data_IF_190922292948
#
_entry.id   IF_190922292948
#
_cell.length_a   1.000
_cell.length_b   1.000
_cell.length_c   1.000
_cell.angle_alpha   90.00
_cell.angle_beta   90.00
_cell.angle_gamma   90.00
#
_symmetry.space_group_name_H-M   'P 1'
#
loop_
_entity.id
_entity.type
_entity.pdbx_description
1 polymer ?
#
# COMPACT_ATOMS: atom_id res chain seq x y z
N UNK A 1 1.95 -46.49 60.73
CA UNK A 1 1.48 -45.47 59.88
C UNK A 1 2.08 -45.90 58.55
N UNK A 2 1.22 -45.71 57.93
CA UNK A 2 1.15 -45.75 55.73
C UNK A 2 0.52 -45.72 55.42
N UNK A 3 -0.96 -45.19 54.79
CA UNK A 3 -2.04 -45.34 54.45
C UNK A 3 -1.88 -45.57 52.57
N UNK A 4 -1.82 -46.70 52.20
CA UNK A 4 -2.48 -46.88 50.97
C UNK A 4 -3.77 -46.67 50.02
N UNK A 5 -3.83 -45.50 49.62
CA UNK A 5 -4.25 -44.76 49.28
C UNK A 5 -4.70 -45.09 46.95
N UNK A 6 -5.47 -45.75 46.35
CA UNK A 6 -5.31 -46.14 45.25
C UNK A 6 -4.94 -45.14 43.99
N UNK A 7 -4.77 -44.89 42.98
CA UNK A 7 -4.69 -44.18 41.67
C UNK A 7 -5.93 -43.85 40.96
N UNK A 8 -6.61 -42.71 40.96
CA UNK A 8 -7.60 -42.36 40.07
C UNK A 8 -7.01 -41.56 38.93
N UNK A 9 -7.21 -42.30 37.67
CA UNK A 9 -7.18 -42.00 36.62
C UNK A 9 -8.18 -40.87 36.20
N UNK A 10 -7.75 -39.48 35.83
CA UNK A 10 -8.47 -38.47 35.39
C UNK A 10 -8.40 -38.68 33.43
N UNK A 11 -8.76 -39.17 33.41
CA UNK A 11 -9.05 -38.95 31.40
C UNK A 11 -9.81 -37.78 31.51
N UNK A 12 -9.01 -36.28 31.10
CA UNK A 12 -9.12 -35.44 31.07
C UNK A 12 -9.86 -35.14 29.28
N UNK A 13 -11.19 -35.42 28.98
CA UNK A 13 -11.70 -35.90 27.55
C UNK A 13 -11.18 -33.99 26.88
N UNK A 14 -10.10 -33.99 26.26
CA UNK A 14 -9.77 -32.65 25.24
C UNK A 14 -10.93 -32.34 24.34
N UNK A 15 -11.95 -31.80 24.72
CA UNK A 15 -13.03 -31.68 23.51
C UNK A 15 -12.43 -30.67 22.32
N UNK A 16 -12.50 -31.81 21.56
CA UNK A 16 -11.60 -30.95 19.93
C UNK A 16 -12.74 -30.38 19.82
N UNK A 17 -12.60 -29.06 19.81
CA UNK A 17 -13.46 -28.29 19.20
C UNK A 17 -13.49 -28.03 17.77
N UNK A 18 -14.01 -28.61 16.68
CA UNK A 18 -13.89 -28.67 15.45
C UNK A 18 -14.19 -27.72 15.10
N UNK A 19 -13.76 -25.91 15.63
CA UNK A 19 -13.62 -25.22 14.85
C UNK A 19 -14.34 -25.39 12.93
N UNK A 20 -15.53 -25.24 12.44
CA UNK A 20 -15.77 -25.33 11.21
C UNK A 20 -15.04 -24.12 11.04
N UNK A 21 -15.16 -23.41 10.36
CA UNK A 21 -13.99 -22.40 9.45
C UNK A 21 -15.49 -22.26 8.75
N UNK A 22 -16.51 -21.41 9.56
CA UNK A 22 -17.22 -20.46 8.78
C UNK A 22 -16.45 -19.78 8.03
N UNK A 23 -16.57 -20.07 6.62
CA UNK A 23 -15.97 -19.44 5.74
C UNK A 23 -16.25 -18.21 5.78
N UNK A 24 -15.56 -16.88 6.40
CA UNK A 24 -16.26 -15.81 6.59
C UNK A 24 -16.76 -14.63 5.15
N UNK A 25 -18.03 -14.86 4.93
CA UNK A 25 -18.89 -14.45 3.70
C UNK A 25 -18.60 -13.17 3.31
N UNK A 26 -17.83 -13.51 2.04
CA UNK A 26 -17.17 -12.34 1.06
C UNK A 26 -18.43 -11.04 0.87
N UNK A 27 -17.96 -9.95 0.80
CA UNK A 27 -18.71 -8.46 0.75
C UNK A 27 -19.31 -9.03 -1.00
N UNK A 28 -20.84 -9.09 -0.99
CA UNK A 28 -21.64 -9.48 -2.15
C UNK A 28 -22.06 -8.22 -2.72
N UNK A 29 -21.51 -7.96 -3.88
CA UNK A 29 -21.95 -7.05 -4.46
C UNK A 29 -22.67 -7.15 -5.52
N UNK A 30 -24.07 -6.79 -5.47
CA UNK A 30 -25.65 -6.68 -6.03
C UNK A 30 -26.03 -5.63 -6.94
N UNK A 31 -26.96 -5.80 -7.90
CA UNK A 31 -27.91 -4.54 -8.39
C UNK A 31 -27.23 -3.27 -8.48
N UNK A 32 -25.99 -3.19 -9.52
CA UNK A 32 -25.30 -2.14 -9.81
C UNK A 32 -26.02 -1.93 -10.57
N UNK A 33 -26.15 -0.33 -11.06
CA UNK A 33 -26.73 0.53 -11.64
C UNK A 33 -26.40 1.59 -12.27
N UNK A 34 -26.41 2.28 -13.62
CA UNK A 34 -25.46 3.49 -13.71
C UNK A 34 -26.21 4.25 -14.62
N UNK A 35 -26.33 5.56 -14.15
CA UNK A 35 -27.06 6.70 -15.02
C UNK A 35 -26.05 7.78 -14.64
N UNK A 36 -26.24 8.39 -16.21
CA UNK A 36 -25.81 9.11 -16.33
C UNK A 36 -26.10 10.25 -16.37
N UNK A 37 -26.18 11.71 -15.89
CA UNK A 37 -27.00 12.94 -15.62
C UNK A 37 -26.28 13.83 -16.72
N UNK A 38 -27.70 15.12 -16.86
CA UNK A 38 -27.05 15.85 -17.78
C UNK A 38 -25.92 16.99 -17.67
N UNK A 39 -25.78 17.12 -15.93
CA UNK A 39 -24.63 17.81 -15.51
C UNK A 39 -23.25 17.08 -15.60
N UNK A 40 -23.37 16.42 -16.11
CA UNK A 40 -21.90 15.06 -16.26
C UNK A 40 -21.77 14.33 -15.21
N UNK A 41 -22.50 14.79 -14.03
CA UNK A 41 -22.38 13.28 -12.97
C UNK A 41 -22.90 12.04 -13.41
N UNK A 42 -22.19 11.07 -13.01
CA UNK A 42 -22.92 9.66 -13.23
C UNK A 42 -23.07 8.94 -11.30
N UNK A 43 -24.54 8.79 -11.55
CA UNK A 43 -25.08 7.96 -10.06
C UNK A 43 -24.97 6.70 -10.60
N UNK A 44 -24.58 6.43 -9.59
CA UNK A 44 -24.22 4.25 -9.66
C UNK A 44 -24.50 3.85 -7.98
N UNK A 45 -25.69 3.32 -8.45
CA UNK A 45 -26.38 2.40 -7.04
C UNK A 45 -26.13 1.25 -7.17
N UNK A 46 -26.05 0.45 -6.05
CA UNK A 46 -25.77 -0.72 -5.62
C UNK A 46 -26.00 -1.28 -4.69
N UNK A 47 -25.94 -2.38 -4.33
CA UNK A 47 -26.19 -2.86 -2.65
C UNK A 47 -25.18 -3.92 -2.54
N UNK A 48 -24.84 -4.15 -1.31
CA UNK A 48 -24.10 -4.58 -0.83
C UNK A 48 -24.13 -5.31 0.89
N UNK A 49 -23.81 -6.98 0.68
CA UNK A 49 -23.92 -7.58 2.18
C UNK A 49 -22.92 -7.90 2.34
N UNK A 50 -22.48 -8.21 3.38
CA UNK A 50 -21.40 -7.95 4.57
C UNK A 50 -21.53 -7.66 6.20
N UNK A 51 -20.35 -8.01 6.68
CA UNK A 51 -21.02 -8.49 8.12
C UNK A 51 -20.14 -7.28 9.13
N UNK A 52 -19.23 -6.62 7.87
CA UNK A 52 -17.63 -5.54 8.86
C UNK A 52 -18.42 -4.17 7.49
N UNK A 53 -17.93 -3.18 8.23
CA UNK A 53 -17.70 -2.13 7.05
C UNK A 53 -16.65 -2.34 5.82
N UNK A 54 -17.03 -1.51 5.45
CA UNK A 54 -16.15 -2.29 3.81
C UNK A 54 -15.67 -0.47 3.18
N UNK A 55 -14.07 -0.81 2.56
CA UNK A 55 -13.34 -0.21 1.60
C UNK A 55 -14.48 -0.44 0.06
N UNK A 56 -14.69 0.47 -0.41
CA UNK A 56 -15.52 0.37 -1.89
C UNK A 56 -14.62 1.22 -2.57
N UNK A 57 -14.53 0.83 -4.09
CA UNK A 57 -13.74 1.29 -5.07
C UNK A 57 -14.31 1.20 -6.39
N UNK A 58 -14.40 1.74 -7.85
CA UNK A 58 -15.21 1.28 -8.70
C UNK A 58 -14.07 1.40 -9.88
N UNK A 59 -14.30 0.76 -10.90
CA UNK A 59 -13.99 0.77 -11.99
C UNK A 59 -14.97 1.07 -12.77
N UNK A 60 -14.32 1.53 -14.28
CA UNK A 60 -14.88 1.91 -15.22
C UNK A 60 -14.80 1.82 -16.63
N UNK A 61 -15.34 1.22 -17.46
CA UNK A 61 -15.33 0.75 -18.87
C UNK A 61 -16.20 1.81 -19.49
N UNK A 62 -15.52 1.87 -20.78
CA UNK A 62 -16.67 2.78 -22.08
C UNK A 62 -16.70 2.07 -23.16
N UNK A 63 -16.37 0.76 -22.94
CA UNK A 63 -16.32 -0.34 -23.93
C UNK A 63 -17.51 -1.19 -24.07
N UNK A 64 -18.44 -1.31 -23.20
CA UNK A 64 -19.34 -2.48 -22.76
C UNK A 64 -18.59 -2.86 -22.10
N UNK A 65 -17.78 -2.42 -21.35
CA UNK A 65 -17.50 -3.99 -20.40
C UNK A 65 -16.80 -5.01 -20.59
N UNK A 66 -15.57 -4.76 -21.95
CA UNK A 66 -14.54 -5.36 -22.55
C UNK A 66 -13.16 -5.13 -21.46
N UNK A 67 -12.95 -3.86 -21.43
CA UNK A 67 -12.06 -3.60 -20.25
C UNK A 67 -12.32 -2.15 -19.38
N UNK A 68 -12.15 -2.23 -18.12
CA UNK A 68 -12.20 -1.26 -17.60
C UNK A 68 -11.08 -0.29 -17.00
N UNK A 69 -10.68 0.26 -17.99
CA UNK A 69 -9.14 1.22 -18.08
C UNK A 69 -9.54 2.59 -18.08
N UNK A 70 -10.72 3.24 -17.64
CA UNK A 70 -10.87 4.52 -17.57
C UNK A 70 -10.56 5.07 -16.50
N UNK A 71 -9.99 5.73 -16.40
CA UNK A 71 -8.96 6.52 -14.73
C UNK A 71 -10.41 7.51 -14.17
N UNK A 72 -10.61 7.35 -12.86
CA UNK A 72 -11.54 8.04 -12.14
C UNK A 72 -10.41 8.31 -11.03
N UNK A 73 -10.26 9.52 -10.20
CA UNK A 73 -9.87 10.15 -9.05
C UNK A 73 -10.76 9.64 -8.10
N UNK A 74 -9.85 9.46 -6.73
CA UNK A 74 -10.84 9.34 -5.14
C UNK A 74 -11.64 10.61 -5.45
N UNK A 75 -10.56 11.82 -5.48
CA UNK A 75 -11.55 12.85 -5.25
C UNK A 75 -12.91 13.04 -6.19
N UNK A 76 -13.15 13.01 -7.18
CA UNK A 76 -14.07 12.86 -8.26
C UNK A 76 -15.12 12.23 -7.53
N UNK A 77 -15.05 11.15 -6.30
CA UNK A 77 -16.13 10.04 -6.09
C UNK A 77 -16.88 10.72 -4.95
N UNK A 78 -17.90 10.80 -4.33
CA UNK A 78 -18.78 11.02 -3.24
C UNK A 78 -19.84 9.97 -3.35
N UNK A 79 -20.33 9.87 -1.71
CA UNK A 79 -21.32 9.10 -1.16
C UNK A 79 -20.55 7.76 -0.79
N UNK A 80 -21.10 6.81 -0.82
CA UNK A 80 -20.85 5.26 -0.20
C UNK A 80 -19.74 4.71 -1.25
N UNK A 81 -18.16 5.57 -0.85
CA UNK A 81 -17.21 5.13 -1.56
C UNK A 81 -16.25 4.93 -0.62
N UNK A 82 -14.88 4.68 -1.27
CA UNK A 82 -13.90 5.21 0.15
C UNK A 82 -13.69 4.18 1.25
N UNK A 83 -13.14 4.83 2.25
CA UNK A 83 -13.31 3.87 3.56
C UNK A 83 -14.90 3.39 4.57
N UNK A 84 -14.93 3.07 5.16
CA UNK A 84 -15.99 2.31 5.72
C UNK A 84 -17.77 2.99 5.93
N UNK A 85 -17.67 1.91 4.44
CA UNK A 85 -18.62 1.93 3.80
C UNK A 85 -19.12 0.74 4.86
N UNK A 86 -20.75 1.26 5.16
CA UNK A 86 -21.45 0.34 5.86
C UNK A 86 -22.13 -0.72 4.94
N UNK A 87 -22.55 -2.20 4.77
CA UNK A 87 -23.02 -2.43 4.39
C UNK A 87 -25.20 -2.22 4.19
N UNK A 88 -25.43 -2.91 3.67
CA UNK A 88 -27.02 -2.94 2.91
C UNK A 88 -26.94 -2.70 1.39
N UNK A 89 -28.51 -2.25 1.16
CA UNK A 89 -29.32 -1.89 0.06
C UNK A 89 -28.94 -0.59 -0.38
N UNK A 90 -29.35 0.20 -1.70
CA UNK A 90 -29.70 1.00 -2.49
C UNK A 90 -28.43 2.38 -1.84
N UNK A 91 -26.79 1.82 -1.87
CA UNK A 91 -26.09 2.60 -1.48
C UNK A 91 -25.58 3.41 -2.92
N UNK A 92 -25.25 4.55 -2.84
CA UNK A 92 -25.11 5.72 -3.99
C UNK A 92 -23.64 6.47 -4.06
N UNK A 93 -23.00 6.07 -4.88
CA UNK A 93 -21.98 6.72 -5.91
C UNK A 93 -22.11 7.54 -6.56
N UNK A 94 -21.61 9.29 -6.43
CA UNK A 94 -21.59 10.06 -7.27
C UNK A 94 -20.45 10.22 -8.09
N UNK A 95 -20.09 9.94 -9.01
CA UNK A 95 -18.71 10.37 -10.07
C UNK A 95 -18.96 11.89 -10.67
N UNK A 96 -18.06 12.55 -10.77
CA UNK A 96 -18.18 13.66 -11.32
C UNK A 96 -17.20 13.32 -12.12
N UNK A 97 -17.68 12.43 -13.38
CA UNK A 97 -16.64 12.23 -15.18
C UNK A 97 -16.49 13.27 -15.40
N UNK A 98 -16.50 14.26 -15.93
CA UNK A 98 -16.10 15.59 -16.40
C UNK A 98 -15.22 15.64 -16.14
N UNK A 99 -14.84 15.97 -14.94
CA UNK A 99 -13.27 16.19 -13.90
C UNK A 99 -12.38 15.48 -14.78
N UNK A 100 -12.80 13.84 -14.59
CA UNK A 100 -11.67 12.68 -15.40
C UNK A 100 -11.74 12.52 -16.83
N UNK A 101 -12.84 12.57 -17.38
CA UNK A 101 -12.79 12.43 -18.71
C UNK A 101 -14.00 13.26 -19.75
N UNK A 102 -13.29 14.50 -19.37
CA UNK A 102 -14.06 15.97 -19.91
C UNK A 102 -14.46 15.91 -21.35
N UNK A 103 -13.64 14.36 -21.89
CA UNK A 103 -14.48 14.89 -23.72
C UNK A 103 -15.20 13.14 -24.11
N UNK A 104 -15.44 12.60 -23.10
CA UNK A 104 -16.22 11.12 -23.11
C UNK A 104 -17.70 11.50 -22.81
N UNK A 105 -18.06 10.73 -24.04
CA UNK A 105 -19.86 10.63 -23.76
C UNK A 105 -19.97 9.25 -22.65
N UNK A 106 -20.83 9.67 -21.83
CA UNK A 106 -20.95 8.79 -20.39
C UNK A 106 -21.99 7.54 -20.64
N UNK A 107 -22.98 8.02 -21.78
CA UNK A 107 -24.38 7.31 -22.11
C UNK A 107 -23.80 5.92 -22.01
N UNK A 108 -22.58 5.44 -22.05
CA UNK A 108 -22.13 4.08 -22.71
C UNK A 108 -21.41 3.51 -21.49
N UNK A 109 -21.01 4.60 -20.18
CA UNK A 109 -20.07 3.91 -18.95
C UNK A 109 -20.86 2.41 -18.51
N UNK A 110 -19.97 1.38 -18.15
CA UNK A 110 -20.16 0.25 -17.21
C UNK A 110 -19.49 0.59 -15.97
N UNK A 111 -19.61 -0.34 -14.80
CA UNK A 111 -19.15 0.21 -13.78
C UNK A 111 -19.00 -1.67 -12.54
N UNK A 112 -17.74 -1.55 -12.30
CA UNK A 112 -17.63 -2.39 -11.71
C UNK A 112 -17.19 -2.20 -9.85
N UNK A 113 -18.15 -2.48 -9.28
CA UNK A 113 -18.09 -2.16 -7.99
C UNK A 113 -16.95 -2.75 -6.86
N UNK A 114 -16.10 -2.53 -6.59
CA UNK A 114 -15.06 -3.20 -5.80
C UNK A 114 -15.33 -3.27 -4.63
N UNK A 115 -15.67 -4.02 -3.54
CA UNK A 115 -15.56 -3.85 -1.83
C UNK A 115 -14.94 -4.93 -1.29
N UNK A 116 -14.36 -4.61 -0.35
CA UNK A 116 -13.53 -5.66 0.81
C UNK A 116 -13.71 -5.17 1.97
N UNK A 117 -13.59 -6.19 3.16
CA UNK A 117 -14.18 -5.61 4.13
C UNK A 117 -12.61 -4.62 4.73
N UNK A 118 -13.00 -3.51 5.43
CA UNK A 118 -11.95 -2.33 5.88
C UNK A 118 -11.36 -3.11 6.42
N UNK A 119 -9.81 -2.40 5.68
CA UNK A 119 -8.29 -2.82 6.82
C UNK A 119 -8.19 -1.59 7.44
N UNK A 120 -8.06 -1.14 8.90
CA UNK A 120 -7.51 -0.13 9.27
C UNK A 120 -6.19 0.38 8.74
N UNK A 121 -6.24 1.92 8.28
CA UNK A 121 -5.16 2.37 8.02
C UNK A 121 -4.51 2.05 6.36
N UNK A 122 -5.11 1.02 5.76
CA UNK A 122 -5.30 0.60 4.19
C UNK A 122 -6.29 0.90 3.28
N UNK A 123 -5.63 1.74 2.19
CA UNK A 123 -6.32 1.86 0.83
C UNK A 123 -6.81 0.90 0.03
N UNK A 124 -7.81 0.87 -0.35
CA UNK A 124 -8.29 -0.35 -1.62
C UNK A 124 -7.80 0.59 -3.12
N UNK A 125 -7.08 0.09 -3.59
CA UNK A 125 -6.62 0.61 -4.90
C UNK A 125 -6.96 -0.24 -5.84
N UNK A 126 -8.04 0.45 -6.96
CA UNK A 126 -8.71 -0.51 -7.81
C UNK A 126 -7.40 -0.96 -9.05
N UNK A 127 -7.59 -2.46 -9.20
CA UNK A 127 -6.48 -2.99 -10.01
C UNK A 127 -6.55 -2.24 -11.68
N UNK A 128 -5.94 -1.84 -12.00
CA UNK A 128 -6.21 -2.05 -13.67
C UNK A 128 -4.17 -1.74 -14.62
N UNK A 129 -4.68 -0.64 -15.69
CA UNK A 129 -3.40 -1.06 -16.66
C UNK A 129 -2.77 0.63 -16.70
N UNK A 130 -1.38 0.60 -16.40
CA UNK A 130 -0.81 1.88 -16.60
C UNK A 130 -0.01 1.96 -17.10
N UNK A 131 1.10 3.06 -17.46
CA UNK A 131 2.61 2.82 -17.61
C UNK A 131 3.42 3.22 -17.27
N UNK A 132 4.07 1.60 -16.67
CA UNK A 132 5.14 1.98 -15.63
C UNK A 132 6.53 2.46 -16.34
N UNK A 133 7.32 3.15 -15.39
CA UNK A 133 8.68 3.65 -16.26
C UNK A 133 8.05 4.55 -16.99
N UNK A 134 9.39 5.15 -17.61
CA UNK A 134 9.24 6.78 -18.14
C UNK A 134 10.47 6.57 -19.60
N UNK A 135 10.36 6.42 -20.24
CA UNK A 135 11.39 6.75 -21.89
C UNK A 135 11.95 7.81 -21.91
N UNK A 136 11.90 9.03 -21.19
CA UNK A 136 12.61 10.19 -20.81
C UNK A 136 13.52 10.21 -19.46
N UNK A 137 13.34 9.63 -18.42
CA UNK A 137 13.65 8.93 -17.47
C UNK A 137 14.78 8.74 -17.48
N UNK A 138 15.47 7.96 -16.02
CA UNK A 138 16.63 7.22 -15.93
C UNK A 138 17.03 6.32 -16.80
N UNK A 139 18.45 5.38 -16.93
CA UNK A 139 18.42 4.70 -17.64
C UNK A 139 17.35 3.45 -17.30
N UNK A 140 17.38 2.93 -15.89
CA UNK A 140 16.69 2.20 -15.34
C UNK A 140 15.44 2.52 -14.94
N UNK A 141 14.46 3.43 -15.37
CA UNK A 141 13.33 3.41 -15.73
C UNK A 141 12.75 3.90 -17.00
N UNK A 142 13.66 2.92 -17.86
CA UNK A 142 13.30 2.59 -19.19
C UNK A 142 13.43 0.87 -19.66
N UNK A 143 12.60 0.88 -20.36
CA UNK A 143 11.44 1.54 -21.07
C UNK A 143 10.34 1.87 -20.22
N UNK A 144 9.18 2.66 -20.91
CA UNK A 144 7.68 2.84 -20.22
C UNK A 144 7.18 2.18 -21.23
N UNK A 145 6.27 1.03 -20.11
CA UNK A 145 5.77 -0.03 -21.08
C UNK A 145 4.52 0.07 -20.06
N UNK A 146 3.08 -0.69 -20.78
CA UNK A 146 2.03 -1.27 -20.33
C UNK A 146 2.52 -2.45 -19.26
N UNK A 147 1.69 -2.22 -17.78
CA UNK A 147 1.82 -2.84 -17.22
C UNK A 147 -0.11 -3.23 -16.46
N UNK A 148 0.00 -4.32 -15.66
CA UNK A 148 -1.70 -3.98 -15.20
C UNK A 148 -1.24 -4.61 -14.09
N UNK A 149 -1.96 -4.38 -12.84
CA UNK A 149 -1.84 -4.62 -11.21
C UNK A 149 -3.44 -5.49 -10.96
N UNK A 150 -3.54 -6.39 -10.38
CA UNK A 150 -4.35 -6.61 -9.96
C UNK A 150 -4.89 -5.61 -8.87
N UNK A 151 -6.25 -5.72 -8.18
CA UNK A 151 -6.59 -4.74 -6.88
C UNK A 151 -6.17 -5.16 -6.14
N UNK A 152 -5.86 -4.44 -4.81
CA UNK A 152 -4.94 -4.51 -3.77
C UNK A 152 -5.30 -3.49 -2.93
N UNK A 153 -4.69 -3.73 -1.43
CA UNK A 153 -4.53 -2.92 -0.49
C UNK A 153 -3.09 -2.55 -0.41
N UNK A 154 -3.02 -1.38 0.36
CA UNK A 154 -1.92 -0.49 0.74
C UNK A 154 -1.81 0.82 1.59
N UNK A 155 -1.17 0.63 2.77
CA UNK A 155 -1.22 1.47 3.56
C UNK A 155 -1.29 3.04 3.10
N UNK A 156 -2.11 3.56 3.60
CA UNK A 156 -2.20 4.66 3.52
C UNK A 156 -0.94 6.00 3.60
N UNK A 157 0.09 5.59 4.61
CA UNK A 157 1.11 6.34 5.44
C UNK A 157 1.88 5.08 5.33
N UNK A 158 3.03 5.91 4.90
CA UNK A 158 4.01 4.98 5.85
C UNK A 158 4.16 4.26 7.25
N UNK A 159 5.05 3.43 7.39
CA UNK A 159 4.85 2.70 8.70
C UNK A 159 5.62 3.65 9.63
N UNK A 160 4.91 3.85 10.70
CA UNK A 160 5.69 4.71 11.70
C UNK A 160 6.28 4.13 12.71
N UNK A 161 7.40 4.79 13.84
CA UNK A 161 8.26 3.97 14.75
C UNK A 161 7.18 4.28 15.63
N UNK A 162 6.25 4.72 16.03
CA UNK A 162 5.57 3.79 16.95
C UNK A 162 4.73 2.38 16.50
N UNK A 163 4.44 2.19 15.25
CA UNK A 163 3.68 0.93 14.67
C UNK A 163 5.24 -0.24 14.97
N UNK A 164 6.33 0.44 14.23
CA UNK A 164 7.70 -0.81 14.36
C UNK A 164 8.22 -1.03 16.04
N UNK A 165 7.97 -0.42 16.79
CA UNK A 165 7.97 -0.82 18.33
C UNK A 165 7.46 -1.25 18.56
N UNK A 166 5.89 -1.41 18.83
CA UNK A 166 4.92 -2.49 18.73
C UNK A 166 5.34 -4.23 18.25
N UNK A 167 5.99 -4.19 17.47
CA UNK A 167 6.34 -5.05 16.23
C UNK A 167 7.46 -5.65 17.46
N UNK A 168 8.48 -4.74 17.48
CA UNK A 168 9.52 -5.26 18.22
C UNK A 168 9.41 -6.13 19.72
N UNK A 169 8.81 -5.04 19.88
CA UNK A 169 7.71 -5.86 21.36
C UNK A 169 6.98 -7.21 21.22
N UNK A 170 6.45 -7.37 20.00
CA UNK A 170 5.91 -8.72 19.98
C UNK A 170 6.70 -9.77 19.41
N UNK A 171 7.56 -9.50 18.31
CA UNK A 171 8.88 -10.11 17.94
C UNK A 171 9.84 -10.70 19.14
N UNK A 172 10.04 -9.69 20.37
CA UNK A 172 10.79 -9.85 21.43
C UNK A 172 12.46 -9.77 21.15
N UNK A 173 12.64 -9.59 20.20
CA UNK A 173 13.83 -9.01 19.72
C UNK A 173 14.26 -8.49 18.44
N UNK A 174 15.54 -7.25 17.62
CA UNK A 174 15.73 -6.78 16.73
C UNK A 174 16.44 -7.94 15.74
N UNK A 175 15.79 -9.18 15.62
CA UNK A 175 16.02 -9.94 14.38
C UNK A 175 15.34 -10.96 13.87
N UNK A 176 15.35 -11.48 12.40
CA UNK A 176 14.20 -12.21 12.21
C UNK A 176 14.00 -13.57 12.60
N UNK A 177 14.04 -15.01 11.66
CA UNK A 177 13.99 -16.15 11.89
C UNK A 177 15.37 -16.37 11.25
N UNK A 178 16.65 -15.94 10.84
CA UNK A 178 17.59 -16.60 10.04
C UNK A 178 18.60 -15.31 10.71
N UNK A 179 18.18 -14.56 11.74
CA UNK A 179 19.29 -13.54 12.66
C UNK A 179 20.13 -12.61 11.40
N UNK A 180 18.90 -12.02 10.76
CA UNK A 180 19.38 -10.75 9.97
C UNK A 180 18.57 -9.42 10.84
N UNK A 181 19.20 -8.41 11.03
CA UNK A 181 19.09 -7.35 11.70
C UNK A 181 18.03 -6.74 11.15
N UNK A 182 17.15 -6.36 11.98
CA UNK A 182 15.44 -5.83 11.41
C UNK A 182 15.96 -3.86 11.46
N UNK A 183 16.42 -3.62 12.46
CA UNK A 183 16.48 -1.88 12.55
C UNK A 183 18.30 -1.77 12.91
N UNK A 184 18.65 -0.81 12.57
CA UNK A 184 19.86 -0.22 12.83
C UNK A 184 20.15 0.32 14.44
N UNK A 185 19.98 0.09 15.57
CA UNK A 185 19.47 0.52 16.72
C UNK A 185 21.21 1.20 16.75
N UNK A 186 22.26 1.11 16.25
CA UNK A 186 23.37 1.61 17.15
C UNK A 186 23.84 3.12 16.38
N UNK A 187 23.08 3.22 15.34
CA UNK A 187 22.85 4.45 14.68
C UNK A 187 22.31 5.56 15.51
N UNK A 188 23.00 6.72 15.72
CA UNK A 188 22.18 8.18 16.48
C UNK A 188 21.37 8.41 15.31
N UNK A 189 21.07 8.33 14.47
CA UNK A 189 19.59 8.98 13.97
C UNK A 189 18.33 8.03 14.35
N UNK A 190 18.61 6.60 15.02
CA UNK A 190 17.72 5.62 15.33
C UNK A 190 16.60 6.31 16.00
N UNK A 191 15.29 6.60 16.09
CA UNK A 191 13.88 6.79 16.38
C UNK A 191 13.57 5.83 17.34
N UNK A 192 14.07 4.99 17.95
CA UNK A 192 13.83 3.56 18.43
C UNK A 192 14.86 3.31 19.85
N UNK A 193 14.46 3.14 20.72
CA UNK A 193 15.31 3.06 21.83
C UNK A 193 14.85 1.59 22.85
N UNK A 194 15.87 1.26 23.00
CA UNK A 194 15.05 -0.11 24.47
C UNK A 194 15.14 0.01 25.44
N UNK A 195 14.71 0.64 26.68
CA UNK A 195 14.32 0.88 28.03
C UNK A 195 13.80 -0.23 28.97
N UNK A 196 14.07 -0.82 29.87
CA UNK A 196 13.79 -1.86 30.72
C UNK A 196 12.83 -2.61 29.88
N UNK A 197 13.85 -3.24 28.69
CA UNK A 197 13.65 -4.52 27.84
C UNK A 197 12.41 -4.22 27.24
N UNK A 198 11.91 -3.02 26.99
CA UNK A 198 10.99 -2.91 26.02
C UNK A 198 11.55 -1.93 25.06
N UNK A 199 11.37 -2.06 23.50
CA UNK A 199 11.51 -1.03 22.14
C UNK A 199 10.13 0.40 22.79
N UNK A 200 10.78 1.49 22.41
CA UNK A 200 9.70 2.63 22.21
C UNK A 200 10.10 3.82 21.30
N UNK A 201 9.22 3.97 21.00
CA UNK A 201 9.71 5.14 19.77
C UNK A 201 10.14 6.69 20.64
N UNK A 202 10.64 7.44 20.08
CA UNK A 202 11.04 8.38 20.54
C UNK A 202 9.78 9.24 20.28
N UNK A 203 9.43 10.18 21.75
CA UNK A 203 7.88 10.79 21.79
C UNK A 203 7.69 11.40 20.17
N UNK A 204 8.74 12.45 20.42
CA UNK A 204 8.41 13.82 19.00
C UNK A 204 8.80 12.78 17.84
N UNK A 205 8.98 11.70 17.48
CA UNK A 205 9.15 10.80 16.09
C UNK A 205 8.29 9.89 16.52
N UNK A 206 7.46 10.05 17.27
CA UNK A 206 6.35 8.61 17.11
C UNK A 206 5.16 8.22 15.87
N UNK A 207 5.02 9.36 15.62
CA UNK A 207 4.00 9.25 14.18
C UNK A 207 4.99 9.68 13.33
N UNK A 208 6.30 9.65 12.82
CA UNK A 208 7.14 9.74 11.99
C UNK A 208 7.55 8.21 11.48
N UNK A 209 7.88 8.40 9.85
CA UNK A 209 7.90 7.38 9.02
C UNK A 209 9.43 6.26 10.65
N UNK A 210 9.26 5.50 10.69
CA UNK A 210 10.63 4.84 10.79
C UNK A 210 11.30 4.17 9.65
N UNK A 211 12.84 4.36 10.28
CA UNK A 211 13.97 5.09 9.80
C UNK A 211 14.74 3.76 10.30
N UNK A 212 15.87 3.58 9.50
CA UNK A 212 17.34 2.53 9.57
C UNK A 212 16.71 1.14 9.73
N UNK A 213 15.39 1.25 9.38
CA UNK A 213 15.28 0.06 8.94
C UNK A 213 15.66 -0.88 7.78
N UNK A 214 16.10 -2.15 8.15
CA UNK A 214 16.32 -3.12 7.10
C UNK A 214 15.48 -3.49 5.96
N UNK A 215 15.90 -4.22 4.98
CA UNK A 215 14.57 -4.75 3.78
C UNK A 215 13.83 -6.14 4.92
N UNK A 216 14.79 -6.65 5.32
CA UNK A 216 14.20 -8.05 6.39
C UNK A 216 13.77 -7.15 7.83
N UNK A 217 13.45 -6.39 7.95
CA UNK A 217 12.60 -5.59 9.27
C UNK A 217 11.53 -5.05 8.20
N UNK A 218 10.95 -4.56 7.33
CA UNK A 218 10.31 -4.13 6.69
C UNK A 218 9.62 -5.72 6.74
N UNK A 219 10.07 -6.30 6.00
CA UNK A 219 9.51 -7.84 5.93
C UNK A 219 8.85 -8.45 7.04
N UNK A 220 9.54 -8.56 8.08
CA UNK A 220 9.09 -8.98 9.37
C UNK A 220 8.03 -8.62 9.91
N UNK A 221 8.05 -7.68 9.55
CA UNK A 221 6.85 -6.16 9.97
C UNK A 221 5.53 -6.83 9.04
N UNK A 222 6.23 -6.57 7.57
CA UNK A 222 4.73 -6.67 6.99
C UNK A 222 4.04 -8.35 7.22
N UNK A 223 4.55 -9.32 7.55
CA UNK A 223 4.44 -10.48 7.70
C UNK A 223 3.87 -10.66 9.04
N UNK A 224 4.26 -10.22 10.45
CA UNK A 224 3.49 -9.79 11.48
C UNK A 224 2.25 -9.12 11.45
N UNK A 225 1.98 -8.12 10.80
CA UNK A 225 1.28 -7.29 10.67
C UNK A 225 -0.50 -8.32 9.79
N UNK A 226 -0.16 -9.46 8.89
CA UNK A 226 -0.82 -9.81 8.48
C UNK A 226 -0.59 -9.28 6.74
N UNK A 227 0.11 -8.65 6.56
CA UNK A 227 0.44 -7.99 5.32
C UNK A 227 1.58 -7.75 4.25
N UNK A 228 2.48 -8.09 3.45
CA UNK A 228 3.56 -8.02 2.58
C UNK A 228 4.16 -6.77 2.07
N UNK A 229 5.33 -6.58 1.58
CA UNK A 229 5.88 -5.29 1.10
C UNK A 229 4.65 -5.05 -0.50
N UNK A 230 4.60 -3.71 -0.72
CA UNK A 230 4.33 -3.68 -1.91
C UNK A 230 5.00 -4.46 -3.56
N UNK A 231 5.08 -4.56 -4.58
CA UNK A 231 5.61 -4.49 -5.79
C UNK A 231 5.96 -3.43 -5.96
N UNK A 232 7.21 -3.39 -6.96
CA UNK A 232 7.48 -2.13 -7.33
C UNK A 232 6.52 -1.20 -8.32
N UNK A 233 5.75 -2.54 -9.04
CA UNK A 233 4.66 -2.06 -10.19
C UNK A 233 3.53 -1.25 -9.22
N UNK A 234 2.98 -2.17 -7.90
CA UNK A 234 2.28 -1.60 -7.17
C UNK A 234 2.28 -0.12 -6.16
N UNK A 235 3.61 -0.15 -6.11
CA UNK A 235 4.12 1.55 -5.77
C UNK A 235 4.12 2.11 -6.85
N UNK A 236 4.41 1.57 -8.24
CA UNK A 236 4.21 2.99 -8.74
C UNK A 236 2.88 3.33 -9.65
N UNK A 237 2.17 2.43 -9.49
CA UNK A 237 0.44 2.38 -9.80
C UNK A 237 -0.28 3.66 -9.11
N UNK A 238 -0.18 2.86 -7.17
CA UNK A 238 -0.64 3.59 -6.08
C UNK A 238 0.16 5.41 -6.29
N UNK A 239 1.38 5.45 -7.14
CA UNK A 239 1.53 6.73 -6.49
C UNK A 239 1.21 7.58 -7.89
N UNK A 240 1.11 6.57 -9.06
CA UNK A 240 1.10 7.59 -10.29
C UNK A 240 -0.63 7.49 -10.82
N UNK A 241 -1.34 6.37 -10.67
CA UNK A 241 -2.21 6.25 -11.22
C UNK A 241 -2.15 5.49 -12.86
N UNK A 242 -2.80 6.60 -13.52
CA UNK A 242 -3.30 5.99 -15.04
C UNK A 242 -2.71 7.04 -15.87
N UNK A 243 -2.58 8.50 -15.57
CA UNK A 243 -2.56 9.55 -16.45
C UNK A 243 -0.81 9.98 -17.05
N UNK A 244 -0.06 9.07 -16.40
CA UNK A 244 1.41 9.33 -16.62
C UNK A 244 1.98 10.36 -15.67
N UNK A 245 1.47 11.04 -15.05
CA UNK A 245 1.99 11.83 -13.80
C UNK A 245 3.14 11.96 -13.57
N UNK A 246 3.95 13.03 -13.85
CA UNK A 246 5.08 13.10 -12.99
C UNK A 246 5.31 12.70 -11.12
N UNK A 247 4.42 13.26 -10.38
CA UNK A 247 4.17 13.72 -9.11
C UNK A 247 2.73 12.71 -8.73
N UNK A 248 3.15 12.21 -7.43
CA UNK A 248 1.41 11.70 -7.21
C UNK A 248 0.47 12.63 -7.24
N UNK A 249 0.70 13.84 -6.86
CA UNK A 249 -0.33 14.88 -7.04
C UNK A 249 -0.42 15.66 -8.61
N UNK A 250 0.04 15.14 -9.84
CA UNK A 250 0.00 15.15 -11.18
C UNK A 250 1.30 16.22 -11.76
N UNK A 251 0.98 16.63 -12.75
CA UNK A 251 2.23 17.71 -13.48
C UNK A 251 2.52 19.31 -13.16
N UNK A 252 1.79 19.54 -11.77
CA UNK A 252 2.50 20.52 -10.95
C UNK A 252 3.98 20.87 -10.60
N UNK A 253 4.21 21.87 -10.44
CA UNK A 253 5.36 22.14 -9.98
C UNK A 253 5.20 21.53 -8.36
N UNK A 254 6.41 21.18 -7.84
CA UNK A 254 7.03 20.78 -6.73
C UNK A 254 7.16 21.88 -5.73
N UNK A 255 6.74 22.06 -4.64
CA UNK A 255 6.58 22.84 -3.26
C UNK A 255 6.49 22.25 -2.14
N UNK A 256 7.07 22.82 -1.33
CA UNK A 256 6.69 22.10 0.36
C UNK A 256 5.71 22.09 0.93
N UNK A 257 4.66 22.53 0.37
CA UNK A 257 3.30 21.94 0.52
C UNK A 257 2.33 20.41 0.10
N UNK A 258 3.36 20.24 -0.68
CA UNK A 258 3.40 18.74 -1.44
C UNK A 258 4.45 17.50 -0.90
N UNK A 259 5.38 18.16 -0.60
CA UNK A 259 6.26 16.64 0.01
C UNK A 259 6.77 17.29 1.11
N UNK A 260 8.03 16.91 1.67
CA UNK A 260 9.30 16.54 2.40
C UNK A 260 10.16 16.74 1.45
N UNK A 261 11.05 17.31 1.10
CA UNK A 261 12.36 17.06 0.13
C UNK A 261 13.25 17.97 0.33
N UNK A 262 14.51 17.72 -0.45
CA UNK A 262 15.59 18.87 -0.55
C UNK A 262 16.49 19.16 1.27
N UNK A 263 16.10 18.50 1.86
CA UNK A 263 16.30 19.15 3.23
C UNK A 263 15.86 19.45 4.12
N UNK A 264 14.91 20.37 3.42
CA UNK A 264 13.75 21.42 3.62
C UNK A 264 14.02 21.31 5.35
N UNK A 265 13.06 20.36 5.90
CA UNK A 265 13.44 20.14 7.63
C UNK A 265 14.55 19.81 8.26
N UNK A 266 15.04 18.89 7.74
CA UNK A 266 16.28 18.31 8.01
C UNK A 266 16.18 17.09 8.75
N UNK A 267 14.78 16.34 8.65
CA UNK A 267 14.56 14.99 8.94
C UNK A 267 13.26 14.65 7.88
N UNK A 268 12.38 13.50 8.33
CA UNK A 268 11.28 13.45 8.25
C UNK A 268 10.14 14.29 8.90
N UNK A 269 8.82 14.20 8.43
CA UNK A 269 7.67 14.78 8.79
C UNK A 269 7.02 13.77 9.39
N UNK A 270 5.61 13.86 10.08
CA UNK A 270 4.82 13.29 10.39
C UNK A 270 4.01 12.18 8.98
N UNK A 271 3.70 11.10 9.14
CA UNK A 271 3.22 10.46 8.13
C UNK A 271 1.92 10.70 7.14
N UNK A 272 1.36 11.77 8.13
CA UNK A 272 0.20 12.24 7.70
C UNK A 272 0.18 14.18 7.08
N UNK A 273 1.33 14.74 7.14
CA UNK A 273 1.53 15.61 6.62
C UNK A 273 1.65 15.76 5.08
N UNK A 274 0.88 16.48 4.24
CA UNK A 274 0.94 17.23 2.62
C UNK A 274 -0.41 16.77 2.13
N UNK A 275 -1.44 17.04 2.82
CA UNK A 275 -2.61 16.42 2.25
C UNK A 275 -3.09 16.86 0.56
N UNK A 276 -2.44 18.14 0.29
CA UNK A 276 -1.78 18.12 -1.25
C UNK A 276 -1.20 17.45 -1.93
N UNK A 277 -0.27 16.68 -1.17
CA UNK A 277 1.09 15.84 -2.16
C UNK A 277 0.33 14.72 -2.52
N UNK A 278 -1.34 13.85 -1.89
CA UNK A 278 -1.89 12.69 -2.15
C UNK A 278 -1.69 12.09 -3.41
N UNK A 279 -1.23 10.95 -3.87
CA UNK A 279 -1.75 10.47 -4.84
C UNK A 279 -3.15 10.26 -5.60
N UNK A 280 -3.24 9.61 -6.75
CA UNK A 280 -4.43 9.66 -7.44
C UNK A 280 -5.24 8.94 -6.41
N UNK A 281 -4.99 8.08 -5.62
CA UNK A 281 -5.84 7.22 -4.71
C UNK A 281 -5.88 7.57 -3.17
N UNK A 282 -5.07 8.65 -3.11
CA UNK A 282 -5.57 9.52 -1.77
C UNK A 282 -4.59 8.73 -0.51
N UNK A 283 -3.28 8.05 -1.35
CA UNK A 283 -1.82 7.61 0.05
C UNK A 283 -1.23 9.13 -0.23
N UNK A 284 -0.85 9.21 1.07
CA UNK A 284 0.14 10.30 1.46
C UNK A 284 1.66 9.71 1.23
N UNK A 285 2.60 11.10 1.23
CA UNK A 285 3.45 10.95 1.04
C UNK A 285 4.57 9.20 0.21
N UNK A 286 3.69 9.37 -1.02
CA UNK A 286 4.07 8.45 -2.14
C UNK A 286 5.30 9.38 -2.99
N UNK A 287 5.74 10.43 -2.73
CA UNK A 287 7.29 11.06 -3.05
C UNK A 287 7.64 11.79 -1.97
N UNK A 288 8.77 11.58 -1.46
CA UNK A 288 9.83 12.13 -0.73
C UNK A 288 9.90 11.40 1.08
N UNK A 289 9.72 12.62 2.06
CA UNK A 289 10.07 11.97 2.75
C UNK A 289 11.30 10.63 3.66
N UNK A 290 10.78 9.27 3.43
CA UNK A 290 11.57 8.56 3.18
C UNK A 290 11.45 7.48 1.77
N UNK A 291 12.60 7.57 1.69
CA UNK A 291 12.61 5.97 0.72
C UNK A 291 11.70 4.77 0.68
N UNK A 292 11.38 4.17 0.06
CA UNK A 292 10.70 2.92 0.44
C UNK A 292 11.03 1.39 -0.12
N UNK A 293 11.41 0.42 1.32
CA UNK A 293 11.57 -0.81 0.29
C UNK A 293 9.98 -1.28 -0.32
N UNK A 294 10.12 -2.12 -1.09
CA UNK A 294 9.42 -2.89 -2.16
C UNK A 294 10.12 -4.55 -1.83
N UNK A 295 8.89 -4.85 -2.57
CA UNK A 295 9.11 -6.69 -2.23
C UNK A 295 10.84 -6.86 -3.85
N UNK A 296 10.35 -6.24 -4.77
CA UNK A 296 11.65 -6.65 -5.65
C UNK A 296 13.06 -6.66 -5.45
N UNK A 297 13.74 -7.90 -6.16
CA UNK A 297 15.39 -7.16 -6.31
C UNK A 297 15.37 -6.35 -7.54
N UNK A 298 16.44 -5.55 -7.51
CA UNK A 298 16.91 -4.55 -8.07
C UNK A 298 17.38 -5.46 -9.26
N UNK A 299 17.02 -4.78 -10.50
CA UNK A 299 17.42 -4.89 -11.77
C UNK A 299 17.39 -4.05 -12.65
N UNK A 300 18.71 -3.97 -13.28
CA UNK A 300 18.46 -2.53 -14.26
C UNK A 300 17.73 -2.88 -15.41
N UNK A 301 17.62 -3.89 -15.87
CA UNK A 301 17.39 -4.03 -17.23
C UNK A 301 15.59 -4.90 -17.13
N UNK A 302 15.08 -4.78 -15.87
CA UNK A 302 13.87 -5.49 -15.33
C UNK A 302 13.11 -5.17 -16.50
N UNK A 303 12.51 -3.59 -16.44
CA UNK A 303 11.23 -2.54 -16.83
C UNK A 303 11.76 -3.52 -18.78
N UNK A 304 12.65 -3.71 -19.29
CA UNK A 304 13.10 -4.62 -20.95
C UNK A 304 12.87 -6.02 -21.12
N UNK A 305 12.97 -6.45 -19.94
CA UNK A 305 12.80 -8.11 -19.46
C UNK A 305 12.13 -8.60 -19.15
N UNK A 306 11.61 -7.95 -18.10
CA UNK A 306 10.18 -8.23 -16.93
C UNK A 306 8.91 -9.49 -17.86
N UNK A 307 9.04 -10.42 -17.52
CA UNK A 307 8.48 -11.66 -18.21
C UNK A 307 6.75 -11.45 -18.47
N UNK A 308 6.38 -10.70 -17.81
CA UNK A 308 4.88 -10.50 -17.66
C UNK A 308 4.58 -9.20 -17.77
N UNK A 309 3.29 -9.01 -18.45
CA UNK A 309 2.83 -7.53 -18.43
C UNK A 309 1.79 -6.84 -17.11
N UNK A 310 1.20 -8.40 -16.71
CA UNK A 310 0.27 -8.50 -15.68
C UNK A 310 0.96 -8.63 -14.04
N UNK A 311 0.70 -8.12 -13.15
CA UNK A 311 1.20 -7.96 -12.23
C UNK A 311 3.10 -8.38 -11.77
N UNK A 312 4.25 -7.76 -12.45
CA UNK A 312 5.62 -8.08 -13.10
C UNK A 312 5.72 -7.49 -11.44
N UNK A 313 6.69 -8.62 -10.78
CA UNK A 313 7.29 -8.71 -9.60
C UNK A 313 8.86 -9.56 -9.97
N UNK A 314 9.81 -8.68 -9.93
CA UNK A 314 11.05 -9.38 -9.65
C UNK A 314 11.38 -10.34 -8.64
N UNK A 315 11.54 -11.38 -8.15
CA UNK A 315 11.71 -12.38 -7.02
C UNK A 315 13.04 -12.98 -7.66
N UNK A 316 13.80 -12.64 -8.46
CA UNK A 316 15.23 -12.87 -8.86
C UNK A 316 15.85 -12.68 -7.43
N UNK A 317 16.78 -14.02 -7.03
CA UNK A 317 17.27 -14.59 -6.23
C UNK A 317 16.98 -13.46 -4.69
N UNK A 318 16.30 -14.79 -3.52
CA UNK A 318 15.86 -14.34 -2.68
C UNK A 318 17.13 -13.97 -1.35
N UNK A 319 18.03 -14.57 -1.96
CA UNK A 319 19.57 -14.56 -1.51
C UNK A 319 19.71 -13.31 -0.80
N UNK A 320 20.70 -13.34 0.23
CA UNK A 320 21.39 -11.76 0.52
C UNK A 320 22.11 -10.94 0.05
N UNK A 321 22.19 -11.29 -1.87
CA UNK A 321 23.44 -10.70 -2.27
C UNK A 321 22.93 -9.52 -3.43
N UNK A 322 21.65 -9.60 -3.42
CA UNK A 322 20.80 -9.37 -4.36
C UNK A 322 20.52 -7.75 -4.13
N UNK A 323 21.07 -6.83 -4.32
CA UNK A 323 20.23 -5.50 -3.56
C UNK A 323 18.47 -5.36 -4.10
N UNK A 324 17.62 -4.53 -3.54
CA UNK A 324 16.02 -4.75 -2.98
C UNK A 324 15.65 -3.47 -3.89
N UNK A 325 15.27 -3.09 -4.62
CA UNK A 325 14.10 -1.99 -4.56
C UNK A 325 13.87 -0.84 -3.55
N UNK A 326 14.37 0.74 -3.34
CA UNK A 326 13.94 2.10 -3.40
C UNK A 326 13.05 2.70 -4.32
N UNK A 327 11.95 3.86 -3.51
CA UNK A 327 10.56 3.76 -4.47
C UNK A 327 10.32 5.00 -3.71
N UNK A 328 10.29 6.41 -4.34
CA UNK A 328 9.52 7.65 -3.84
C UNK A 328 10.51 8.35 -3.34
N UNK A 329 11.55 8.37 -3.07
CA UNK A 329 12.77 9.63 -2.66
C UNK A 329 12.71 9.84 -1.23
N UNK A 330 13.16 10.61 -0.46
CA UNK A 330 12.92 11.00 1.11
C UNK A 330 12.95 12.40 1.22
N UNK A 331 13.46 12.93 2.57
CA UNK A 331 13.10 14.11 2.95
C UNK A 331 14.64 14.71 2.50
N UNK A 332 15.93 14.31 2.45
CA UNK A 332 16.95 14.86 1.34
C UNK A 332 17.08 15.12 -0.09
N UNK A 333 16.08 13.68 -0.96
CA UNK A 333 16.36 13.90 -2.10
C UNK A 333 16.10 15.47 -3.22
N UNK A 334 16.62 15.35 -4.46
CA UNK A 334 16.19 16.00 -5.18
C UNK A 334 15.06 15.89 -5.80
N UNK A 335 14.71 17.05 -6.49
CA UNK A 335 13.60 17.32 -7.34
C UNK A 335 13.46 16.27 -8.05
N UNK A 336 14.86 15.69 -8.67
CA UNK A 336 14.59 14.26 -10.02
C UNK A 336 14.60 12.75 -9.21
N UNK A 337 14.08 12.97 -7.82
CA UNK A 337 14.52 12.05 -7.00
C UNK A 337 13.03 11.33 -6.48
N UNK A 338 12.26 12.19 -6.26
CA UNK A 338 10.93 12.13 -5.92
C UNK A 338 10.12 11.99 -7.15
N UNK A 339 10.36 11.70 -7.67
CA UNK A 339 9.44 11.03 -8.99
C UNK A 339 8.29 10.36 -8.90
N UNK A 340 7.42 9.89 -9.35
CA UNK A 340 6.86 8.37 -9.62
C UNK A 340 7.12 7.09 -9.68
N UNK A 341 8.36 7.74 -10.98
CA UNK A 341 8.69 6.65 -11.54
C UNK A 341 10.50 6.96 -10.91
N UNK A 342 11.53 7.47 -10.30
CA UNK A 342 12.19 7.16 -10.31
C UNK A 342 12.85 6.09 -9.39
N UNK A 343 13.76 4.93 -9.84
CA UNK A 343 14.27 3.69 -9.10
C UNK A 343 15.23 4.28 -8.37
N UNK A 344 15.67 3.61 -7.38
CA UNK A 344 17.08 3.66 -6.19
C UNK A 344 17.00 2.08 -5.72
N UNK A 345 18.28 1.92 -5.20
CA UNK A 345 18.33 0.23 -4.75
C UNK A 345 19.23 0.46 -3.64
N UNK A 346 19.08 -0.51 -3.03
CA UNK A 346 20.21 -0.81 -1.96
C UNK A 346 20.61 -2.09 -1.34
N UNK A 347 21.66 -2.88 -0.87
CA UNK A 347 21.69 -4.20 -0.05
C UNK A 347 20.35 -4.57 0.52
N UNK A 348 20.16 -5.57 0.95
CA UNK A 348 18.65 -5.48 1.95
C UNK A 348 19.21 -5.66 3.31
N UNK A 349 20.42 -5.41 3.63
CA UNK A 349 20.92 -5.21 4.88
C UNK A 349 20.94 -3.74 5.59
N UNK A 350 20.82 -2.85 4.17
CA UNK A 350 21.53 -1.77 4.78
C UNK A 350 20.16 -0.89 4.78
N UNK A 351 20.36 -0.18 6.26
CA UNK A 351 19.86 0.66 7.09
C UNK A 351 20.09 2.40 7.12
N UNK A 352 19.04 3.01 6.91
CA UNK A 352 19.27 4.65 6.87
C UNK A 352 18.31 5.50 7.15
N UNK A 353 18.69 6.61 7.72
CA UNK A 353 17.57 7.78 8.51
C UNK A 353 16.78 8.54 7.04
N UNK A 354 16.75 7.52 5.79
CA UNK A 354 16.34 7.75 4.85
C UNK A 354 15.36 6.89 4.01
N UNK A 355 15.19 6.03 5.10
CA UNK A 355 14.87 4.59 4.17
C UNK A 355 13.78 3.97 4.85
N UNK A 356 12.58 4.06 4.53
CA UNK A 356 11.40 3.60 5.33
C UNK A 356 10.73 2.08 4.70
N UNK A 357 9.41 2.08 5.13
CA UNK A 357 8.58 1.20 4.23
C UNK A 357 6.94 1.72 4.49
N UNK A 358 6.23 0.88 3.42
CA UNK A 358 4.87 0.38 3.42
C UNK A 358 4.34 -0.64 3.26
N UNK A 359 3.37 -0.72 3.91
CA UNK A 359 2.72 -2.20 3.75
C UNK A 359 1.86 -2.42 2.61
N UNK A 360 1.42 -3.43 1.77
CA UNK A 360 0.92 -3.74 1.03
C UNK A 360 -0.40 -5.40 1.41
N UNK A 361 -1.75 -5.72 1.06
CA UNK A 361 -2.09 -6.40 1.29
C UNK A 361 -3.15 -7.09 -0.16
N UNK A 362 -2.79 -8.52 -0.78
CA UNK A 362 -3.67 -8.95 -1.24
C UNK A 362 -4.84 -9.40 -0.86
N UNK A 363 -5.93 -9.06 -1.96
CA UNK A 363 -7.26 -9.16 -1.70
C UNK A 363 -7.83 -10.61 -2.83
N UNK A 364 -8.82 -11.30 -1.96
CA UNK A 364 -9.35 -12.25 -2.72
C UNK A 364 -10.91 -11.62 -3.24
N UNK A 365 -11.03 -11.73 -4.35
CA UNK A 365 -12.33 -11.09 -5.16
C UNK A 365 -13.19 -11.97 -5.57
N UNK A 366 -12.69 -13.24 -5.68
CA UNK A 366 -13.37 -14.64 -6.12
C UNK A 366 -14.00 -15.84 -5.10
#
# INVERSE_FOLDING_TARGET
MKNQTPFLWLSIWAALFLFVDQVDSRPAVTRVKVRPREDGLVEIAYDVEAKSPLAVTVRVSNDSGVSYKIPVQLSSLTGDVGDNVKPGDGKKILWNALADQPNINSSGYRVQIIATEQVDGMVLVPGGTFIMGNNQGLLNEQPAREVSVDTFLIDKYEVTNQQFAQFLNANGKNEDEDGNMLVDLTDPDVRLLKIDGQFRASTVFADHPVTEVTWYGATAYAKWAGKRLPTEAEWEYAARGYDGRIYPWGNVEITYQYTNYQGNLGNTDKVYQYPKGRSPFGLYNMSGNVWEWVVDAYDADFYSLAPSSKNPVNTSDLSNSVDRVLRGGSWYSSVKEVTCTNRSYQPPSEAGNSIGFRCAASIDLN
#
